data_IF_266966278795
#
_entry.id   IF_266966278795
#
_cell.length_a   1.000
_cell.length_b   1.000
_cell.length_c   1.000
_cell.angle_alpha   90.00
_cell.angle_beta   90.00
_cell.angle_gamma   90.00
#
_symmetry.space_group_name_H-M   'P 1'
#
loop_
_entity.id
_entity.type
_entity.pdbx_description
1 polymer ?
#
# COMPACT_ATOMS: atom_id res chain seq x y z
N UNK A 1 31.54 -32.99 -11.42
CA UNK A 1 31.15 -32.26 -9.82
C UNK A 1 30.35 -31.52 -10.16
N UNK A 2 29.33 -31.43 -8.88
CA UNK A 2 28.03 -30.90 -9.30
C UNK A 2 28.71 -30.02 -7.83
N UNK A 3 28.81 -28.74 -8.29
CA UNK A 3 29.24 -27.79 -7.70
C UNK A 3 27.68 -27.46 -6.44
N UNK A 4 27.77 -27.88 -5.15
CA UNK A 4 26.84 -27.74 -4.48
C UNK A 4 26.63 -26.32 -3.73
N UNK A 5 26.09 -25.04 -4.68
CA UNK A 5 26.57 -23.97 -4.13
C UNK A 5 25.04 -23.95 -2.83
N UNK A 6 25.22 -24.11 -1.35
CA UNK A 6 24.42 -24.12 -0.69
C UNK A 6 24.76 -22.66 -0.86
N UNK A 7 23.66 -21.45 -1.25
CA UNK A 7 23.17 -20.13 -1.22
C UNK A 7 22.40 -20.65 0.24
N UNK A 8 23.16 -19.47 1.05
CA UNK A 8 22.29 -19.58 2.62
C UNK A 8 21.35 -18.00 2.51
N UNK A 9 20.24 -18.70 1.87
CA UNK A 9 19.06 -18.00 1.57
C UNK A 9 18.38 -17.18 2.97
N UNK A 10 19.20 -16.40 2.86
CA UNK A 10 18.45 -15.48 3.91
C UNK A 10 17.11 -14.98 3.77
N UNK A 11 16.57 -15.42 4.65
CA UNK A 11 14.98 -14.89 4.56
C UNK A 11 14.66 -13.84 5.25
N UNK A 12 14.32 -13.00 4.26
CA UNK A 12 13.88 -11.30 4.50
C UNK A 12 12.68 -11.54 5.15
N UNK A 13 12.24 -11.33 6.25
CA UNK A 13 10.73 -11.35 6.88
C UNK A 13 10.28 -9.83 6.87
N UNK A 14 9.27 -9.64 6.20
CA UNK A 14 9.14 -8.27 6.33
C UNK A 14 8.11 -7.96 7.59
N UNK A 15 7.92 -7.03 8.30
CA UNK A 15 7.48 -6.90 9.47
C UNK A 15 7.18 -5.19 9.83
N UNK A 16 6.49 -4.93 10.86
CA UNK A 16 6.44 -3.40 11.03
C UNK A 16 7.76 -2.46 11.27
N UNK A 17 8.69 -3.38 11.35
CA UNK A 17 9.62 -2.56 11.39
C UNK A 17 10.64 -2.33 9.87
N UNK A 18 9.29 -2.92 8.97
CA UNK A 18 9.90 -2.64 7.42
C UNK A 18 10.11 -1.29 7.14
N UNK A 19 10.76 -0.68 6.02
CA UNK A 19 10.29 0.17 5.51
C UNK A 19 10.75 1.44 6.03
N UNK A 20 11.69 1.17 7.01
CA UNK A 20 11.59 2.67 7.56
C UNK A 20 12.52 3.58 7.62
N UNK A 21 13.83 3.55 6.45
CA UNK A 21 14.69 4.18 5.97
C UNK A 21 14.14 4.72 4.58
N UNK A 22 13.98 6.34 4.01
CA UNK A 22 13.28 6.60 3.11
C UNK A 22 14.67 6.63 1.74
N UNK A 23 14.64 5.87 0.75
CA UNK A 23 15.65 6.09 -0.29
C UNK A 23 15.97 7.21 -0.34
N UNK A 24 17.22 7.76 -0.20
CA UNK A 24 17.20 9.51 -1.03
C UNK A 24 16.58 10.02 -2.20
N UNK A 25 16.68 8.99 -3.13
CA UNK A 25 16.21 8.98 -4.73
C UNK A 25 14.61 9.35 -4.76
N UNK A 26 13.88 8.51 -3.47
CA UNK A 26 12.58 9.00 -3.22
C UNK A 26 11.98 9.81 -2.67
N UNK A 27 12.76 10.48 -1.88
CA UNK A 27 12.55 11.65 -0.79
C UNK A 27 11.24 12.49 -1.33
N UNK A 28 11.60 12.62 -2.54
CA UNK A 28 10.64 14.26 -2.87
C UNK A 28 9.44 13.44 -3.39
N UNK A 29 9.13 12.16 -4.33
CA UNK A 29 8.10 11.86 -4.62
C UNK A 29 7.39 11.17 -3.39
N UNK A 30 7.96 10.45 -2.36
CA UNK A 30 7.28 9.59 -1.22
C UNK A 30 7.08 10.83 -0.50
N UNK A 31 7.03 12.03 -0.39
CA UNK A 31 6.44 13.62 0.61
C UNK A 31 5.50 13.78 -0.60
N UNK A 32 5.47 13.97 -1.59
CA UNK A 32 4.43 14.61 -2.50
C UNK A 32 3.17 13.57 -2.32
N UNK A 33 3.20 11.92 -2.13
CA UNK A 33 2.73 11.11 -2.31
C UNK A 33 1.97 11.46 -0.55
N UNK A 34 2.85 11.19 0.54
CA UNK A 34 2.35 11.28 1.78
C UNK A 34 1.48 12.18 2.19
N UNK A 35 1.07 13.41 1.46
CA UNK A 35 0.65 14.64 1.57
C UNK A 35 -0.19 15.02 1.06
N UNK A 36 -0.74 14.16 -0.41
CA UNK A 36 -1.76 14.59 -1.50
C UNK A 36 -3.27 13.85 -1.08
N UNK A 37 -3.61 13.46 0.37
CA UNK A 37 -4.79 12.50 0.49
C UNK A 37 -5.48 11.74 -0.13
N UNK A 38 -4.33 11.17 -0.97
CA UNK A 38 -4.99 9.79 -1.90
C UNK A 38 -4.84 8.50 -1.05
N UNK A 39 -4.49 8.63 0.21
CA UNK A 39 -4.37 7.15 0.97
C UNK A 39 -6.01 7.14 1.60
N UNK A 40 -6.29 5.96 1.47
CA UNK A 40 -7.97 6.03 2.03
C UNK A 40 -7.84 4.20 2.73
N UNK A 41 -8.26 4.75 4.16
CA UNK A 41 -8.28 3.48 5.07
C UNK A 41 -9.93 3.09 4.79
N UNK A 42 -9.94 1.66 4.37
CA UNK A 42 -11.02 0.77 3.72
C UNK A 42 -11.62 -0.43 4.67
N UNK A 43 -10.39 -1.10 5.51
CA UNK A 43 -10.62 -1.77 7.11
C UNK A 43 -9.55 -1.17 7.87
N UNK A 44 -10.25 -1.43 9.27
CA UNK A 44 -9.18 -1.60 10.53
C UNK A 44 -8.71 -2.59 10.76
N UNK A 45 -9.88 -4.18 10.38
CA UNK A 45 -9.03 -5.48 10.74
C UNK A 45 -9.16 -6.47 10.04
N UNK A 46 -8.65 -6.99 8.91
CA UNK A 46 -7.16 -6.44 8.69
C UNK A 46 -7.46 -5.20 8.53
N UNK A 47 -5.88 -4.18 8.60
CA UNK A 47 -5.97 -3.02 8.06
C UNK A 47 -5.09 -3.00 7.06
N UNK A 48 -6.57 -2.47 5.65
CA UNK A 48 -5.92 -2.33 4.38
C UNK A 48 -6.66 -0.71 3.76
N UNK A 49 -5.78 -0.29 3.03
CA UNK A 49 -5.70 0.77 2.81
C UNK A 49 -5.93 0.84 1.25
N UNK A 50 -5.89 2.04 0.52
CA UNK A 50 -6.37 1.78 -0.56
C UNK A 50 -5.36 3.64 -1.32
N UNK A 51 -3.91 3.17 -1.53
CA UNK A 51 -3.69 4.28 -2.32
C UNK A 51 -4.27 4.84 -3.48
N UNK A 52 -5.19 6.06 -3.99
CA UNK A 52 -5.45 6.23 -5.44
C UNK A 52 -4.36 7.11 -6.12
N UNK A 53 -4.21 6.41 -6.87
CA UNK A 53 -2.85 6.59 -8.14
C UNK A 53 -3.49 7.18 -9.42
N UNK A 54 -2.65 8.18 -10.13
CA UNK A 54 -3.14 8.61 -11.37
C UNK A 54 -3.32 7.39 -12.34
N UNK A 55 -2.40 5.79 -12.10
CA UNK A 55 -1.78 5.43 -13.37
C UNK A 55 -2.46 3.55 -12.95
N UNK A 56 -3.49 3.98 -11.99
CA UNK A 56 -3.78 2.85 -11.45
C UNK A 56 -3.87 3.22 -9.51
N UNK A 57 -5.12 1.96 -9.35
CA UNK A 57 -4.91 2.13 -7.62
C UNK A 57 -4.07 1.08 -6.78
N UNK A 58 -4.17 1.32 -5.54
CA UNK A 58 -2.81 -0.26 -5.10
C UNK A 58 -3.22 0.16 -3.75
N UNK A 59 -3.70 -1.32 -3.26
CA UNK A 59 -4.03 -2.45 -1.78
C UNK A 59 -2.45 -1.96 -1.20
N UNK A 60 -2.98 -1.82 0.13
CA UNK A 60 -1.84 -1.72 1.14
C UNK A 60 -2.27 -2.28 2.37
N UNK A 61 -1.38 -3.49 2.37
CA UNK A 61 -1.79 -4.31 3.74
C UNK A 61 -0.65 -3.48 5.26
N UNK A 62 -1.41 -3.66 6.00
CA UNK A 62 -0.66 -2.78 7.08
C UNK A 62 -1.17 -3.68 8.52
N UNK A 63 -0.27 -3.71 9.63
CA UNK A 63 -0.48 -3.63 10.99
C UNK A 63 -0.24 -2.43 11.52
N UNK A 64 -0.40 -1.85 12.53
CA UNK A 64 -0.53 -0.85 13.46
C UNK A 64 0.08 0.51 12.74
N UNK A 65 -0.15 0.70 11.32
CA UNK A 65 0.06 2.05 10.63
C UNK A 65 1.64 1.80 9.84
N UNK A 66 2.11 0.46 10.12
CA UNK A 66 2.97 -0.06 9.31
C UNK A 66 2.66 -0.85 8.34
N UNK A 67 3.24 -0.18 6.79
CA UNK A 67 3.34 -1.12 5.77
C UNK A 67 3.69 -2.50 5.22
N UNK A 68 2.85 -3.54 5.30
CA UNK A 68 4.01 -4.68 5.29
C UNK A 68 3.60 -5.24 3.96
N UNK A 69 2.65 -4.62 2.85
CA UNK A 69 2.47 -5.00 1.49
C UNK A 69 1.93 -3.78 0.57
N UNK A 70 2.01 -3.56 -0.54
CA UNK A 70 1.62 -2.85 -1.30
C UNK A 70 1.32 -3.77 -2.92
N UNK A 71 0.13 -3.90 -3.43
CA UNK A 71 -0.01 -4.38 -4.63
C UNK A 71 0.43 -3.60 -5.78
N UNK A 72 1.41 -2.31 -5.73
CA UNK A 72 2.07 -1.93 -7.08
C UNK A 72 3.33 -2.90 -7.38
N UNK A 73 3.50 -2.32 -8.61
CA UNK A 73 4.35 -2.77 -9.58
C UNK A 73 5.54 -3.28 -8.94
N UNK A 74 5.84 -1.62 -8.30
CA UNK A 74 6.99 -1.25 -8.11
C UNK A 74 7.24 -2.23 -6.59
N UNK A 75 6.77 -2.24 -5.76
CA UNK A 75 6.81 -3.36 -4.64
C UNK A 75 7.80 -4.93 -4.75
N UNK A 76 6.10 -5.62 -5.86
CA UNK A 76 6.61 -6.92 -6.39
C UNK A 76 7.76 -7.03 -7.21
N UNK A 77 8.39 -5.78 -8.09
CA UNK A 77 9.81 -6.30 -8.35
C UNK A 77 10.63 -6.19 -7.23
N UNK A 78 10.50 -5.29 -5.92
CA UNK A 78 11.53 -5.58 -5.11
C UNK A 78 11.50 -7.10 -4.38
N UNK A 79 10.25 -7.76 -3.96
CA UNK A 79 9.80 -8.43 -3.58
C UNK A 79 11.01 -9.93 -4.24
N UNK A 80 10.61 -9.98 -6.21
CA UNK A 80 10.82 -10.60 -7.17
C UNK A 80 12.89 -10.62 -7.22
N UNK A 81 13.47 -9.33 -6.78
CA UNK A 81 14.61 -9.26 -7.08
C UNK A 81 15.43 -9.37 -5.28
N UNK A 82 14.56 -9.46 -5.17
CA UNK A 82 14.72 -10.33 -3.02
C UNK A 82 15.92 -8.71 -2.50
N UNK A 83 15.21 -7.47 -2.64
CA UNK A 83 15.91 -6.37 -1.94
C UNK A 83 15.14 -5.89 -0.98
N UNK A 84 13.83 -6.07 -1.06
CA UNK A 84 12.62 -6.01 0.18
C UNK A 84 12.79 -4.50 0.49
N UNK A 85 13.48 -3.53 -0.76
CA UNK A 85 12.94 -1.97 -0.08
C UNK A 85 11.97 -1.34 -0.15
N UNK A 86 10.73 -1.92 -0.48
CA UNK A 86 9.41 -2.04 -0.22
C UNK A 86 8.93 -0.84 -1.67
N UNK A 87 8.36 0.58 -1.75
CA UNK A 87 7.56 1.05 -2.55
C UNK A 87 7.20 2.77 -2.30
N UNK A 88 7.47 3.56 -3.37
CA UNK A 88 7.05 4.69 -2.97
C UNK A 88 5.99 5.11 -1.68
N UNK A 89 4.75 4.05 -2.01
CA UNK A 89 3.46 4.02 -1.24
C UNK A 89 3.81 3.67 -0.12
N UNK A 90 4.45 2.69 0.43
CA UNK A 90 4.73 2.21 1.78
C UNK A 90 5.11 3.15 2.31
N UNK A 91 5.87 3.59 2.02
CA UNK A 91 6.97 5.42 2.57
C UNK A 91 5.52 6.35 3.04
N UNK A 92 5.29 6.64 1.92
CA UNK A 92 4.25 7.72 2.11
C UNK A 92 3.10 7.36 2.67
N UNK A 93 2.42 6.23 2.99
CA UNK A 93 1.38 5.98 3.67
C UNK A 93 1.91 6.41 5.11
N UNK A 94 2.74 5.95 5.63
CA UNK A 94 3.64 6.46 7.19
C UNK A 94 3.10 7.92 7.49
N UNK A 95 4.06 8.28 6.05
CA UNK A 95 3.66 10.09 6.14
C UNK A 95 2.34 10.77 5.94
N UNK A 96 1.70 10.12 5.43
CA UNK A 96 0.07 10.67 5.34
C UNK A 96 -0.29 10.35 6.70
N UNK A 97 -0.35 9.28 7.10
CA UNK A 97 -0.93 8.25 8.55
C UNK A 97 -0.89 9.55 10.07
N UNK A 98 1.34 9.90 9.70
CA UNK A 98 1.64 10.91 10.76
C UNK A 98 1.29 12.43 10.69
N UNK A 99 0.31 12.07 9.11
CA UNK A 99 -0.22 14.09 8.82
C UNK A 99 -1.43 14.26 8.72
N UNK A 100 -2.29 13.01 9.55
CA UNK A 100 -3.57 13.22 9.36
C UNK A 100 -3.74 13.59 7.89
N UNK A 101 -3.19 12.86 6.53
CA UNK A 101 -3.51 13.20 5.09
C UNK A 101 -3.86 12.03 4.66
N UNK A 102 -5.15 11.45 4.82
CA UNK A 102 -5.55 10.52 4.67
C UNK A 102 -7.65 10.64 4.70
N UNK A 103 -7.92 9.88 3.97
CA UNK A 103 -9.46 9.52 4.20
C UNK A 103 -9.98 8.28 5.01
N UNK A 104 -10.76 8.59 6.04
CA UNK A 104 -11.33 6.77 6.71
C UNK A 104 -13.09 6.73 5.77
N UNK A 105 -12.83 5.66 5.24
CA UNK A 105 -14.23 4.80 5.01
C UNK A 105 -14.24 3.67 5.68
N UNK A 106 -13.56 3.17 6.85
CA UNK A 106 -13.40 1.58 7.34
C UNK A 106 -14.92 1.42 8.04
N UNK A 107 -15.50 2.95 8.97
CA UNK A 107 -16.72 2.65 9.44
C UNK A 107 -17.67 2.82 8.24
N UNK A 108 -17.83 3.21 7.21
CA UNK A 108 -18.95 3.19 6.31
C UNK A 108 -19.69 2.74 5.04
N UNK A 109 -18.15 1.34 5.16
CA UNK A 109 -18.71 0.60 4.19
C UNK A 109 -18.49 -1.14 4.63
N UNK A 110 -19.35 -1.97 3.74
CA UNK A 110 -19.86 -3.07 4.34
C UNK A 110 -18.47 -3.97 3.84
N UNK A 111 -18.74 -4.98 4.48
CA UNK A 111 -17.86 -6.69 3.78
C UNK A 111 -17.94 -6.58 2.06
N UNK A 112 -19.12 -6.61 1.67
CA UNK A 112 -19.71 -6.68 0.04
C UNK A 112 -18.87 -5.79 -0.98
N UNK A 113 -18.81 -4.46 0.30
CA UNK A 113 -18.37 -3.10 -0.33
C UNK A 113 -16.22 -3.10 -0.61
N UNK A 114 -16.29 -3.77 0.55
CA UNK A 114 -14.69 -3.94 0.14
C UNK A 114 -14.26 -5.33 -0.41
N UNK A 115 -15.01 -6.16 -0.38
CA UNK A 115 -14.39 -7.09 -1.44
C UNK A 115 -14.48 -7.08 -3.06
N UNK A 116 -15.97 -5.70 -3.31
CA UNK A 116 -15.74 -5.66 -4.67
C UNK A 116 -14.84 -4.27 -5.02
N UNK A 117 -14.34 -3.63 -3.65
CA UNK A 117 -13.03 -2.45 -3.80
C UNK A 117 -11.74 -3.35 -4.20
N UNK A 118 -11.53 -4.56 -3.20
CA UNK A 118 -10.36 -5.20 -3.65
C UNK A 118 -10.57 -6.20 -5.02
N UNK A 119 -11.48 -6.86 -5.37
CA UNK A 119 -11.67 -7.29 -6.64
C UNK A 119 -11.16 -6.16 -8.11
N UNK A 120 -11.73 -5.41 -7.87
CA UNK A 120 -11.56 -4.33 -9.51
C UNK A 120 -10.22 -3.65 -8.86
N UNK A 121 -9.72 -3.55 -8.06
CA UNK A 121 -7.69 -3.28 -7.45
C UNK A 121 -7.25 -4.03 -8.40
N UNK A 122 -7.41 -5.53 -7.49
CA UNK A 122 -6.64 -6.26 -8.41
C UNK A 122 -7.13 -6.72 -9.57
N UNK A 123 -8.29 -7.06 -10.57
CA UNK A 123 -8.35 -7.41 -11.72
C UNK A 123 -7.63 -6.03 -12.51
N UNK A 124 -8.12 -4.88 -12.07
CA UNK A 124 -8.22 -4.05 -13.25
C UNK A 124 -7.81 -2.95 -13.13
N UNK A 125 -6.60 -3.06 -11.86
CA UNK A 125 -5.94 -2.00 -11.43
C UNK A 125 -6.31 -0.92 -10.92
N UNK A 126 -7.64 -0.67 -11.29
CA UNK A 126 -8.55 0.86 -10.82
C UNK A 126 -9.52 0.20 -10.26
N UNK A 127 -10.49 0.71 -9.19
CA UNK A 127 -11.51 0.71 -8.50
C UNK A 127 -12.67 1.98 -9.04
N UNK A 128 -14.06 1.80 -9.91
CA UNK A 128 -14.81 2.58 -10.38
C UNK A 128 -15.54 2.49 -8.80
N UNK A 129 -15.81 1.66 -8.35
CA UNK A 129 -17.03 1.44 -7.34
C UNK A 129 -16.18 2.12 -5.75
N UNK A 130 -15.30 2.29 -5.85
CA UNK A 130 -14.32 3.34 -4.78
C UNK A 130 -14.87 4.77 -4.75
N UNK A 131 -14.91 5.08 -6.02
CA UNK A 131 -15.07 6.58 -6.54
C UNK A 131 -16.58 6.91 -6.14
N UNK A 132 -17.49 5.96 -6.46
CA UNK A 132 -18.87 6.15 -6.60
C UNK A 132 -19.30 6.39 -4.85
N UNK A 133 -18.73 5.53 -4.00
CA UNK A 133 -18.68 5.19 -2.34
C UNK A 133 -17.98 6.63 -2.13
N UNK A 134 -16.80 7.32 -2.09
CA UNK A 134 -16.18 8.20 -2.08
C UNK A 134 -17.10 9.61 -2.08
N UNK A 135 -18.08 9.63 -3.41
CA UNK A 135 -18.66 10.80 -3.53
C UNK A 135 -19.98 10.77 -2.81
N UNK A 136 -20.94 9.53 -2.64
CA UNK A 136 -21.65 9.16 -1.65
C UNK A 136 -21.93 9.57 -0.14
N UNK A 137 -20.49 9.20 0.31
CA UNK A 137 -20.17 9.68 1.76
C UNK A 137 -19.98 11.05 1.97
N UNK A 138 -19.83 11.96 1.01
CA UNK A 138 -19.11 13.13 1.00
C UNK A 138 -17.49 13.47 1.39
N UNK A 139 -16.60 12.31 1.18
CA UNK A 139 -15.30 12.42 1.89
C UNK A 139 -14.51 12.97 0.65
N UNK A 140 -14.30 14.19 1.11
CA UNK A 140 -13.00 15.23 -0.09
C UNK A 140 -12.10 14.92 0.73
#
# INVERSE_FOLDING_TARGET
MLSNSKENQKIYEINENSFIEIPSSWSKRVNEIGLSNRFILISKYPELWVYMGKHGDHLILSSKGSPLYCSCKGFRMQIEKRTYKGCSHTYALKIAIKSNRFRDLSGKITISDLNKIIEEIMEMDYSSYLREILVKHEIS
#
